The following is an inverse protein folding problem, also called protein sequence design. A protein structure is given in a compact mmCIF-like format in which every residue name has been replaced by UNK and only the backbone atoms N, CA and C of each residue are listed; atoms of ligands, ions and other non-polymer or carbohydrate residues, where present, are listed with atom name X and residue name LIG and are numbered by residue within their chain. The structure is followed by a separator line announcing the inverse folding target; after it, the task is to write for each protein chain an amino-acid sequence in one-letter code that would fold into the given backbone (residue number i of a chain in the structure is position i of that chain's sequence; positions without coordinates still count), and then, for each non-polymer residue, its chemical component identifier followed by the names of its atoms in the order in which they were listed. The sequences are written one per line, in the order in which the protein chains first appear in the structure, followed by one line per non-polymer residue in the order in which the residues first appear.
data_IF_184081751140
#
_entry.id   IF_184081751140
#
_cell.length_a   1.000
_cell.length_b   1.000
_cell.length_c   1.000
_cell.angle_alpha   90.00
_cell.angle_beta   90.00
_cell.angle_gamma   90.00
#
_symmetry.space_group_name_H-M   'P 1'
#
loop_
_entity.id
_entity.type
_entity.pdbx_description
1 polymer ?
#
# COMPACT_ATOMS: atom_id res chain seq x y z
N UNK A 1 20.26 30.09 41.52
CA UNK A 1 19.58 31.41 40.29
C UNK A 1 19.48 30.15 39.36
N UNK A 2 19.06 29.79 38.87
CA UNK A 2 18.36 29.16 37.52
C UNK A 2 17.52 30.35 36.38
N UNK A 3 18.03 30.83 35.33
CA UNK A 3 17.79 31.97 34.16
C UNK A 3 16.26 31.92 33.93
N UNK A 4 15.63 33.12 33.56
CA UNK A 4 14.50 32.62 33.31
C UNK A 4 14.00 32.04 31.94
N UNK A 5 15.83 32.27 31.21
CA UNK A 5 15.55 31.10 29.55
C UNK A 5 15.57 29.11 29.74
N UNK A 6 16.03 28.85 31.14
CA UNK A 6 16.06 27.79 31.24
C UNK A 6 14.43 27.43 31.84
N UNK A 7 13.41 27.75 32.24
CA UNK A 7 12.26 28.01 32.19
C UNK A 7 11.32 28.14 31.11
N UNK A 8 11.61 28.90 30.14
CA UNK A 8 11.07 28.75 29.04
C UNK A 8 11.57 28.06 28.02
N UNK A 9 12.95 27.47 28.03
CA UNK A 9 13.53 26.31 27.31
C UNK A 9 12.66 24.92 27.76
N UNK A 10 12.37 24.76 29.42
CA UNK A 10 11.53 23.95 29.53
C UNK A 10 10.22 23.80 29.57
N UNK A 11 9.38 24.71 29.41
CA UNK A 11 8.13 25.47 29.36
C UNK A 11 7.65 24.89 27.83
N UNK A 12 8.69 25.47 26.77
CA UNK A 12 8.40 25.34 25.69
C UNK A 12 8.86 23.67 25.03
N UNK A 13 9.42 22.89 25.55
CA UNK A 13 9.73 21.49 25.62
C UNK A 13 8.76 20.76 26.06
N UNK A 14 8.23 20.90 27.21
CA UNK A 14 6.89 19.89 27.58
C UNK A 14 5.67 20.10 26.39
N UNK A 15 5.62 21.77 26.59
CA UNK A 15 4.18 22.13 25.13
C UNK A 15 4.72 21.17 23.85
N UNK A 16 5.97 21.34 23.47
CA UNK A 16 6.52 20.41 22.13
C UNK A 16 6.30 18.69 22.38
N UNK A 17 6.13 18.21 24.12
CA UNK A 17 5.96 16.42 24.09
C UNK A 17 4.71 16.39 23.82
N UNK A 18 3.44 17.45 24.13
CA UNK A 18 2.64 17.33 24.03
C UNK A 18 1.68 17.01 23.19
N UNK A 19 1.72 18.09 22.12
CA UNK A 19 1.87 18.08 20.48
C UNK A 19 2.47 17.40 19.84
N UNK A 20 3.31 16.81 19.99
CA UNK A 20 4.05 15.14 19.43
C UNK A 20 3.25 14.29 18.93
N UNK A 21 1.98 13.80 20.20
CA UNK A 21 1.36 12.65 19.50
C UNK A 21 0.31 12.75 18.43
N UNK A 22 -0.50 13.84 18.35
CA UNK A 22 -1.28 14.28 17.33
C UNK A 22 -0.76 14.79 16.43
N UNK A 23 0.28 15.57 16.31
CA UNK A 23 0.79 15.85 14.92
C UNK A 23 2.07 15.23 14.46
N UNK A 24 2.37 14.08 14.96
CA UNK A 24 3.19 13.00 14.70
C UNK A 24 2.01 12.41 13.61
N UNK A 25 0.68 11.90 14.00
CA UNK A 25 0.06 11.19 13.65
C UNK A 25 -0.85 11.77 12.35
N UNK A 26 -0.88 13.30 12.62
CA UNK A 26 -0.86 14.05 11.30
C UNK A 26 -0.21 13.95 10.38
N UNK A 27 1.23 14.61 10.38
CA UNK A 27 2.32 14.46 9.48
C UNK A 27 2.24 13.30 8.94
N UNK A 28 2.48 12.00 9.90
CA UNK A 28 2.38 10.23 9.22
C UNK A 28 1.62 10.50 8.01
N UNK A 29 -0.08 10.98 8.69
CA UNK A 29 -0.68 10.99 7.71
C UNK A 29 -0.60 11.60 6.40
N UNK A 30 -0.17 12.27 6.44
CA UNK A 30 0.19 13.50 5.34
C UNK A 30 1.67 13.10 4.42
N UNK A 31 2.40 12.59 5.16
CA UNK A 31 3.68 12.09 4.57
C UNK A 31 2.68 10.52 3.78
N UNK A 32 1.95 10.27 3.96
CA UNK A 32 1.37 8.89 3.60
C UNK A 32 0.47 9.08 2.03
N UNK A 33 0.33 10.36 2.15
CA UNK A 33 0.29 10.39 0.25
C UNK A 33 0.75 10.43 -0.25
N UNK A 34 1.12 9.67 -1.44
CA UNK A 34 2.45 9.66 -2.34
C UNK A 34 2.77 10.62 -3.02
N UNK A 35 2.60 11.73 -3.14
CA UNK A 35 2.50 13.11 -3.65
C UNK A 35 3.70 13.55 -2.60
N UNK A 36 3.17 13.33 -1.01
CA UNK A 36 3.97 14.53 -0.37
C UNK A 36 5.56 13.11 0.06
N UNK A 37 5.61 12.08 -0.02
CA UNK A 37 6.34 11.05 0.20
C UNK A 37 7.47 11.26 -0.67
N UNK A 38 7.20 11.42 -1.97
CA UNK A 38 7.44 11.90 -3.17
C UNK A 38 8.34 13.44 -3.11
N UNK A 39 7.78 14.38 -2.34
CA UNK A 39 8.33 16.04 -2.43
C UNK A 39 9.28 15.66 -0.93
N UNK A 40 8.72 15.02 0.47
CA UNK A 40 9.95 14.64 1.42
C UNK A 40 11.32 14.01 0.62
N UNK A 41 10.79 12.85 -0.01
CA UNK A 41 12.35 12.20 -0.20
C UNK A 41 13.20 12.61 -1.37
N UNK A 42 12.26 13.74 -2.36
CA UNK A 42 13.11 14.84 -3.07
C UNK A 42 14.07 15.75 -2.12
N UNK A 43 13.33 16.38 -1.40
CA UNK A 43 14.37 17.30 -0.34
C UNK A 43 15.13 16.45 0.54
N UNK A 44 14.95 15.13 1.14
CA UNK A 44 16.45 14.25 1.67
C UNK A 44 17.36 13.96 0.85
N UNK A 45 16.42 13.15 -0.12
CA UNK A 45 17.72 12.10 -1.08
C UNK A 45 19.00 12.78 -1.89
N UNK A 46 18.08 13.85 -2.63
CA UNK A 46 19.15 14.78 -3.78
C UNK A 46 19.78 15.36 -3.16
N UNK A 47 19.79 16.03 -2.04
CA UNK A 47 20.85 17.02 -1.46
C UNK A 47 21.78 16.15 -0.63
N UNK A 48 21.34 14.96 0.10
CA UNK A 48 22.08 14.11 0.00
C UNK A 48 23.23 13.74 -0.26
N UNK A 49 22.56 12.67 -1.76
CA UNK A 49 23.25 12.28 -3.02
C UNK A 49 24.36 13.53 -3.30
N UNK A 50 24.21 14.69 -3.54
CA UNK A 50 24.56 15.90 -4.58
C UNK A 50 25.97 16.15 -3.25
N UNK A 51 25.54 16.37 -1.89
CA UNK A 51 26.38 16.33 -0.77
C UNK A 51 27.50 14.99 -0.73
N UNK A 52 26.75 14.05 -0.73
CA UNK A 52 27.66 12.70 -0.60
C UNK A 52 28.69 12.62 -2.14
N UNK A 53 27.95 12.64 -3.33
CA UNK A 53 28.94 12.95 -4.09
C UNK A 53 30.14 13.64 -4.26
N UNK A 54 29.61 15.15 -4.39
CA UNK A 54 30.38 15.98 -3.89
C UNK A 54 31.60 15.58 -2.79
N UNK A 55 31.81 14.85 -1.53
CA UNK A 55 32.10 14.69 -0.57
C UNK A 55 33.43 13.32 -1.66
N UNK A 56 32.72 13.07 -2.12
CA UNK A 56 33.14 11.49 -2.55
C UNK A 56 34.30 12.39 -3.98
N UNK A 57 33.86 13.19 -4.76
CA UNK A 57 34.77 14.23 -5.46
C UNK A 57 35.76 14.91 -5.10
N UNK A 58 35.27 15.34 -3.86
CA UNK A 58 36.72 16.35 -3.69
C UNK A 58 38.00 15.44 -2.95
N UNK A 59 37.48 14.11 -2.62
CA UNK A 59 38.13 13.36 -1.65
C UNK A 59 39.45 12.68 -3.09
N UNK A 60 38.85 12.70 -4.16
CA UNK A 60 40.03 12.35 -5.03
C UNK A 60 40.32 13.94 -5.79
N UNK A 61 41.76 14.08 -5.78
CA UNK A 61 42.49 15.32 -6.75
C UNK A 61 42.25 15.18 -8.10
N UNK A 62 41.48 14.22 -9.08
CA UNK A 62 41.12 14.18 -10.08
C UNK A 62 39.77 14.27 -10.51
N UNK A 63 38.82 14.38 -9.54
CA UNK A 63 37.52 14.08 -9.94
C UNK A 63 37.29 15.58 -10.66
N UNK A 64 36.26 16.15 -11.50
CA UNK A 64 35.74 17.45 -11.51
C UNK A 64 34.40 18.26 -11.19
N UNK A 65 34.90 18.90 -10.55
CA UNK A 65 33.79 20.01 -9.99
C UNK A 65 32.80 20.29 -11.17
N UNK A 66 32.73 19.55 -12.36
CA UNK A 66 31.53 20.43 -13.67
C UNK A 66 30.54 19.44 -13.57
N UNK A 67 30.43 18.09 -12.63
CA UNK A 67 29.75 17.22 -12.55
C UNK A 67 28.46 17.18 -12.23
N UNK A 68 27.61 18.94 -11.58
CA UNK A 68 26.72 19.02 -10.60
C UNK A 68 25.42 19.28 -11.38
N UNK A 69 25.67 20.05 -12.11
CA UNK A 69 24.05 20.74 -12.96
C UNK A 69 23.67 19.74 -13.74
N UNK A 70 24.03 18.46 -14.87
CA UNK A 70 23.75 17.14 -15.09
C UNK A 70 23.23 16.02 -14.16
N UNK A 71 24.05 15.87 -13.09
CA UNK A 71 23.74 14.72 -11.79
C UNK A 71 22.55 15.26 -11.01
N UNK A 72 22.66 16.88 -10.72
CA UNK A 72 21.41 17.53 -9.77
C UNK A 72 19.94 17.52 -10.36
N UNK A 73 19.82 17.61 -11.67
CA UNK A 73 18.96 17.72 -12.44
C UNK A 73 18.09 16.35 -13.02
N UNK A 74 18.92 15.11 -13.35
CA UNK A 74 18.47 14.10 -13.30
C UNK A 74 18.70 12.91 -12.32
N UNK A 75 19.33 13.28 -10.76
CA UNK A 75 18.85 12.89 -10.16
C UNK A 75 17.48 13.22 -9.11
N UNK A 76 17.27 14.87 -9.44
CA UNK A 76 15.76 15.61 -9.31
C UNK A 76 14.41 14.84 -10.42
N UNK A 77 14.71 14.71 -11.34
CA UNK A 77 14.19 13.66 -12.39
C UNK A 77 14.24 12.54 -11.70
N UNK A 78 14.56 11.65 -11.52
CA UNK A 78 14.42 10.26 -11.03
C UNK A 78 14.01 9.77 -9.52
N UNK A 79 13.93 10.98 -8.64
CA UNK A 79 12.86 10.95 -7.77
C UNK A 79 11.27 11.47 -7.75
N UNK A 80 11.48 12.32 -8.68
CA UNK A 80 10.73 13.55 -9.21
C UNK A 80 9.18 12.64 -9.83
N UNK A 81 9.64 11.86 -10.48
CA UNK A 81 8.39 11.06 -11.42
C UNK A 81 8.97 9.65 -11.71
N UNK A 82 8.80 8.34 -10.52
CA UNK A 82 9.95 7.76 -10.47
C UNK A 82 9.25 6.03 -11.44
N UNK A 83 7.99 6.66 -11.86
CA UNK A 83 7.10 5.80 -12.92
C UNK A 83 7.30 6.34 -14.22
N UNK A 84 8.08 7.92 -14.38
CA UNK A 84 7.92 8.35 -15.57
C UNK A 84 9.14 7.70 -16.58
N UNK A 85 8.94 8.21 -17.80
CA UNK A 85 9.68 7.32 -19.02
C UNK A 85 11.13 7.81 -18.61
N UNK A 86 11.10 8.86 -18.30
CA UNK A 86 12.98 9.55 -17.85
C UNK A 86 13.63 8.58 -16.40
N UNK A 87 12.64 7.92 -15.58
CA UNK A 87 12.79 7.91 -14.52
C UNK A 87 13.57 5.96 -14.37
N UNK A 88 14.37 5.82 -15.96
CA UNK A 88 15.27 4.84 -15.29
C UNK A 88 16.54 4.82 -15.26
N UNK A 89 16.88 4.10 -14.13
CA UNK A 89 18.52 3.98 -13.27
C UNK A 89 19.62 3.69 -14.64
N UNK A 90 19.24 2.60 -16.06
CA UNK A 90 20.44 2.07 -16.72
C UNK A 90 20.18 3.58 -17.97
N UNK A 91 19.22 4.24 -18.57
CA UNK A 91 19.13 5.01 -19.16
C UNK A 91 19.71 6.41 -18.31
N UNK A 92 19.55 7.00 -17.16
CA UNK A 92 20.42 7.78 -16.92
C UNK A 92 22.10 7.52 -16.91
N UNK A 93 22.30 5.78 -15.97
CA UNK A 93 23.66 6.60 -16.43
C UNK A 93 24.36 6.10 -17.89
N UNK A 94 23.65 5.57 -18.79
CA UNK A 94 24.09 5.70 -19.90
C UNK A 94 24.28 7.19 -20.56
N UNK A 95 22.61 7.73 -20.57
CA UNK A 95 23.09 8.80 -20.78
C UNK A 95 24.04 9.93 -20.68
N UNK A 96 24.57 10.10 -19.84
CA UNK A 96 25.58 10.74 -18.72
C UNK A 96 26.40 10.10 -19.31
N UNK A 97 27.06 8.75 -19.52
CA UNK A 97 28.04 8.41 -19.90
C UNK A 97 28.40 8.53 -21.69
N UNK A 98 27.15 8.36 -22.43
CA UNK A 98 27.49 8.57 -23.87
C UNK A 98 27.17 9.92 -24.28
N UNK A 99 26.60 11.45 -23.20
CA UNK A 99 26.68 12.50 -23.17
C UNK A 99 28.32 12.73 -23.32
N UNK A 100 29.33 12.52 -22.12
CA UNK A 100 30.45 12.91 -21.34
C UNK A 100 31.28 12.22 -23.03
N UNK A 101 31.14 11.19 -23.86
CA UNK A 101 32.15 10.34 -24.88
C UNK A 101 31.81 11.36 -26.16
N UNK A 102 30.17 12.26 -26.34
CA UNK A 102 30.19 12.60 -27.14
C UNK A 102 30.33 14.16 -27.08
N UNK A 103 30.89 14.89 -26.02
CA UNK A 103 31.50 16.09 -25.73
C UNK A 103 33.17 15.87 -26.15
N UNK A 104 33.65 15.00 -25.69
CA UNK A 104 34.99 14.28 -26.23
C UNK A 104 35.17 14.26 -27.41
N UNK A 105 34.21 13.26 -27.87
CA UNK A 105 34.40 13.10 -29.59
C UNK A 105 34.21 14.59 -30.58
N UNK A 106 33.22 15.84 -30.29
CA UNK A 106 33.82 16.55 -30.66
C UNK A 106 34.51 17.49 -30.81
N UNK A 107 35.21 17.21 -29.39
CA UNK A 107 36.66 17.75 -29.19
C UNK A 107 37.98 17.45 -30.11
N UNK A 108 37.51 15.86 -30.70
CA UNK A 108 38.37 15.40 -31.33
C UNK A 108 38.26 15.89 -32.91
N UNK A 109 37.00 15.89 -33.18
CA UNK A 109 36.10 15.76 -34.49
C UNK A 109 37.02 17.55 -34.83
N UNK A 110 36.59 18.18 -34.09
CA UNK A 110 36.86 19.82 -34.26
C UNK A 110 38.32 20.40 -34.27
N UNK A 111 39.50 19.37 -34.03
CA UNK A 111 40.64 19.74 -33.79
C UNK A 111 40.99 18.85 -35.00
N UNK A 112 40.60 17.56 -35.58
CA UNK A 112 40.83 16.99 -36.65
C UNK A 112 40.32 17.89 -38.21
N UNK A 113 39.21 18.61 -37.69
CA UNK A 113 38.92 19.66 -38.91
C UNK A 113 39.49 20.85 -39.04
N UNK A 114 40.39 20.75 -38.05
CA UNK A 114 40.96 22.68 -38.14
C UNK A 114 40.12 23.37 -37.82
N UNK A 115 39.02 23.50 -37.11
CA UNK A 115 38.02 24.30 -36.65
C UNK A 115 37.73 24.44 -35.47
N UNK A 116 38.71 24.24 -34.46
CA UNK A 116 38.90 23.69 -32.91
C UNK A 116 39.32 25.56 -33.02
N UNK A 117 38.77 26.34 -32.62
CA UNK A 117 38.51 27.98 -32.15
C UNK A 117 38.68 27.86 -31.07
N UNK A 118 38.64 27.03 -29.80
CA UNK A 118 39.31 27.08 -28.60
C UNK A 118 39.29 28.25 -28.15
N UNK A 119 37.77 28.56 -27.66
CA UNK A 119 36.91 29.65 -27.18
C UNK A 119 38.39 30.56 -26.17
N UNK A 120 38.56 32.06 -26.31
CA UNK A 120 39.40 32.98 -25.77
C UNK A 120 39.46 33.49 -24.30
N UNK A 121 38.65 31.87 -23.71
CA UNK A 121 38.69 32.40 -21.88
C UNK A 121 38.72 30.66 -21.28
N UNK A 122 38.66 31.04 -20.49
CA UNK A 122 38.81 30.16 -19.25
C UNK A 122 37.20 29.12 -19.27
N UNK A 123 36.18 29.86 -19.34
CA UNK A 123 35.12 28.95 -19.94
C UNK A 123 34.41 29.52 -20.97
N UNK A 124 35.22 29.36 -21.97
CA UNK A 124 34.74 29.85 -23.42
C UNK A 124 35.26 28.26 -24.24
N UNK A 125 33.66 28.28 -25.03
CA UNK A 125 33.44 27.01 -25.98
C UNK A 125 33.44 27.38 -27.32
N UNK A 126 33.57 26.99 -28.07
CA UNK A 126 33.83 27.63 -29.66
C UNK A 126 32.16 27.01 -30.02
N UNK A 127 31.61 27.27 -31.01
CA UNK A 127 30.28 27.68 -31.38
C UNK A 127 30.04 26.48 -32.01
N UNK A 128 31.08 25.91 -33.06
CA UNK A 128 31.39 24.62 -33.66
C UNK A 128 31.57 23.57 -32.53
N UNK A 129 32.33 23.46 -31.79
CA UNK A 129 32.57 22.18 -30.75
C UNK A 129 31.34 22.31 -29.99
N UNK A 130 30.70 23.36 -29.82
CA UNK A 130 29.26 22.88 -28.87
C UNK A 130 28.14 22.55 -30.28
N UNK A 131 28.04 22.70 -30.78
CA UNK A 131 27.67 22.31 -31.78
C UNK A 131 27.42 20.96 -32.38
N UNK A 132 28.50 20.39 -32.50
CA UNK A 132 28.97 18.98 -32.43
C UNK A 132 28.52 18.04 -31.56
N UNK A 133 29.05 18.58 -30.35
CA UNK A 133 28.43 17.91 -29.08
C UNK A 133 26.92 17.73 -28.97
N UNK A 134 26.30 18.66 -29.49
CA UNK A 134 24.83 18.64 -29.13
C UNK A 134 24.43 17.62 -30.10
N UNK A 135 24.67 17.82 -31.60
CA UNK A 135 24.71 16.62 -32.89
C UNK A 135 24.61 15.27 -32.34
N UNK A 136 26.29 15.31 -31.70
CA UNK A 136 26.51 13.96 -31.67
C UNK A 136 25.85 13.57 -30.27
N UNK A 137 25.43 13.81 -29.16
CA UNK A 137 24.51 13.68 -28.39
C UNK A 137 23.39 13.16 -29.07
N UNK A 138 22.24 13.83 -29.65
CA UNK A 138 21.23 13.75 -30.06
C UNK A 138 21.51 12.09 -31.47
N UNK A 139 22.17 12.06 -31.99
CA UNK A 139 22.71 10.90 -32.82
C UNK A 139 22.70 9.93 -32.26
N UNK A 140 23.62 9.94 -31.51
CA UNK A 140 24.33 8.52 -30.53
C UNK A 140 23.02 7.86 -29.55
N UNK A 141 22.62 8.88 -28.95
CA UNK A 141 21.32 9.07 -27.38
C UNK A 141 20.19 8.34 -28.33
N UNK A 142 19.46 9.01 -29.58
CA UNK A 142 18.81 8.55 -30.41
C UNK A 142 18.93 7.06 -30.46
N UNK A 143 20.26 6.86 -31.76
CA UNK A 143 20.99 4.97 -32.37
C UNK A 143 20.73 4.43 -31.20
N UNK A 144 21.13 4.87 -29.77
CA UNK A 144 21.22 4.01 -28.61
C UNK A 144 19.64 3.59 -27.67
N UNK A 145 18.56 4.03 -28.02
CA UNK A 145 17.11 3.78 -27.49
C UNK A 145 17.24 4.79 -26.29
N UNK A 146 18.41 5.92 -25.91
CA UNK A 146 18.47 6.29 -24.45
C UNK A 146 18.22 7.77 -24.46
N UNK A 147 17.09 7.95 -24.76
CA UNK A 147 16.47 9.47 -24.95
C UNK A 147 16.96 10.07 -23.21
N UNK A 148 17.88 10.83 -23.36
CA UNK A 148 18.06 11.11 -21.74
C UNK A 148 18.21 12.75 -21.87
N UNK A 149 17.75 14.24 -21.48
CA UNK A 149 17.72 15.35 -21.48
C UNK A 149 18.94 15.92 -20.88
N UNK A 150 19.92 14.75 -19.97
CA UNK A 150 20.81 15.53 -19.31
C UNK A 150 21.91 14.99 -19.92
N UNK A 151 21.81 14.20 -21.12
CA UNK A 151 22.63 13.94 -21.71
C UNK A 151 23.53 15.06 -22.60
N UNK A 152 22.81 16.01 -23.25
CA UNK A 152 23.15 17.11 -24.03
C UNK A 152 23.82 18.02 -22.81
N UNK A 153 23.42 18.02 -21.33
CA UNK A 153 24.79 18.75 -20.72
C UNK A 153 25.64 18.37 -20.62
N UNK A 154 26.06 17.47 -20.75
CA UNK A 154 26.92 16.39 -19.84
C UNK A 154 27.86 16.30 -21.60
N UNK A 155 27.31 16.51 -22.48
CA UNK A 155 28.08 16.60 -23.81
C UNK A 155 28.88 17.71 -23.66
N UNK A 156 27.71 18.98 -23.84
CA UNK A 156 28.67 20.43 -23.34
C UNK A 156 29.59 20.88 -22.23
N UNK A 157 29.13 20.03 -21.00
CA UNK A 157 30.29 19.94 -20.00
C UNK A 157 31.54 19.54 -20.23
N UNK A 158 31.35 18.66 -21.17
CA UNK A 158 32.84 17.63 -21.47
C UNK A 158 33.98 18.69 -22.87
N UNK A 159 33.33 19.47 -23.02
CA UNK A 159 34.20 20.67 -23.67
C UNK A 159 34.96 21.38 -22.93
N UNK A 160 34.71 21.66 -21.85
CA UNK A 160 34.89 22.46 -20.66
C UNK A 160 36.54 21.62 -20.12
N UNK A 161 36.50 20.31 -20.34
CA UNK A 161 37.40 19.28 -19.29
C UNK A 161 38.78 19.80 -19.92
N UNK A 162 40.11 19.81 -19.32
CA UNK A 162 41.10 20.07 -19.78
C UNK A 162 41.54 18.84 -20.35
N UNK A 163 42.49 19.40 -21.84
CA UNK A 163 42.96 18.14 -22.61
C UNK A 163 43.49 17.32 -21.92
N UNK A 164 43.66 16.31 -21.86
CA UNK A 164 44.26 14.82 -21.43
C UNK A 164 43.81 14.24 -20.71
N UNK A 165 42.32 14.74 -19.70
CA UNK A 165 41.62 14.69 -18.25
C UNK A 165 40.30 14.13 -18.89
N UNK A 166 40.09 13.87 -19.91
CA UNK A 166 38.42 13.55 -20.77
C UNK A 166 37.71 11.84 -20.62
N UNK A 167 39.07 11.07 -20.05
CA UNK A 167 38.93 9.91 -19.69
C UNK A 167 38.61 9.89 -18.40
N UNK A 168 39.11 10.76 -17.50
CA UNK A 168 39.36 10.81 -15.96
C UNK A 168 37.90 11.37 -15.70
N UNK A 169 37.13 12.39 -16.78
CA UNK A 169 36.13 12.89 -16.73
C UNK A 169 35.23 11.90 -17.11
N UNK A 170 34.39 11.18 -17.91
CA UNK A 170 33.93 9.81 -18.10
C UNK A 170 33.83 9.08 -16.72
N UNK A 171 34.76 8.49 -16.52
CA UNK A 171 34.98 7.63 -15.83
C UNK A 171 34.30 7.86 -14.28
N UNK A 172 34.71 9.40 -14.10
CA UNK A 172 33.73 10.16 -12.92
C UNK A 172 32.36 10.16 -13.10
N UNK A 173 31.60 10.57 -14.22
CA UNK A 173 30.44 10.37 -14.51
C UNK A 173 29.86 9.51 -14.69
N UNK A 174 30.39 7.79 -14.96
CA UNK A 174 29.83 6.76 -14.47
C UNK A 174 29.75 6.45 -13.60
N UNK A 175 30.77 6.58 -12.60
CA UNK A 175 30.78 6.56 -11.06
C UNK A 175 30.11 7.26 -10.07
N UNK A 176 29.80 8.32 -10.50
CA UNK A 176 28.64 9.64 -9.75
C UNK A 176 26.90 9.11 -10.31
N UNK A 177 27.00 8.60 -11.58
CA UNK A 177 25.68 8.70 -12.22
C UNK A 177 25.30 7.01 -11.48
N UNK A 178 26.22 6.57 -11.57
CA UNK A 178 25.66 4.91 -11.00
C UNK A 178 25.74 4.68 -9.56
N UNK A 179 26.78 5.86 -8.55
CA UNK A 179 26.09 5.80 -7.53
C UNK A 179 24.89 6.56 -6.59
N UNK A 180 24.46 7.43 -7.81
CA UNK A 180 22.69 7.96 -7.82
C UNK A 180 21.46 7.54 -8.23
N UNK A 181 21.99 6.52 -9.70
CA UNK A 181 20.89 5.18 -9.98
C UNK A 181 20.53 4.17 -8.84
N UNK A 182 22.12 3.11 -7.79
CA UNK A 182 21.87 2.65 -7.41
C UNK A 182 21.21 3.08 -5.99
N UNK A 183 21.52 4.12 -5.30
CA UNK A 183 20.64 4.80 -4.13
C UNK A 183 18.75 5.12 -4.54
N UNK A 184 18.83 5.34 -6.24
CA UNK A 184 17.31 5.54 -6.46
C UNK A 184 16.93 4.11 -6.38
N UNK A 185 17.79 2.85 -7.41
CA UNK A 185 17.16 1.45 -7.04
C UNK A 185 16.44 1.23 -5.84
N UNK A 186 17.68 1.16 -5.00
CA UNK A 186 17.26 0.59 -3.72
C UNK A 186 16.02 1.77 -3.11
N UNK A 187 16.42 2.79 -3.07
CA UNK A 187 14.92 3.71 -2.87
C UNK A 187 13.72 3.32 -3.70
N UNK A 188 13.46 2.93 -4.93
CA UNK A 188 12.50 2.61 -5.31
C UNK A 188 11.72 1.19 -5.26
N UNK A 189 12.69 0.29 -4.95
CA UNK A 189 12.56 -0.90 -4.45
C UNK A 189 12.06 -1.13 -2.69
N UNK A 190 12.73 -0.23 -2.15
CA UNK A 190 12.20 -0.75 -0.67
C UNK A 190 11.07 0.29 -0.35
N UNK A 191 11.24 1.25 -0.40
CA UNK A 191 10.13 2.59 0.02
C UNK A 191 9.38 2.82 -1.31
N UNK A 192 9.00 3.09 -2.14
CA UNK A 192 8.59 3.39 -3.41
C UNK A 192 7.31 2.48 -3.60
N UNK A 193 8.05 0.85 -3.92
CA UNK A 193 7.16 -0.17 -4.66
C UNK A 193 6.37 -0.81 -3.60
N UNK A 194 7.35 -0.93 -2.57
CA UNK A 194 6.80 -1.79 -0.70
C UNK A 194 5.71 -0.52 -0.25
N UNK A 195 5.48 0.41 -0.82
CA UNK A 195 4.78 1.15 -0.11
C UNK A 195 2.85 0.27 0.07
N UNK A 196 2.24 -0.30 -0.92
CA UNK A 196 1.06 -0.70 -0.56
C UNK A 196 1.31 -1.82 0.80
N UNK A 197 2.77 -1.97 1.08
CA UNK A 197 2.32 -2.95 1.86
C UNK A 197 2.62 -2.45 3.64
N UNK A 198 3.55 -1.02 3.15
CA UNK A 198 3.98 -0.68 5.08
C UNK A 198 2.86 0.43 5.33
N UNK A 199 2.14 1.11 4.00
CA UNK A 199 1.26 1.59 4.66
C UNK A 199 -0.34 1.26 4.68
N UNK A 200 -0.90 0.50 3.96
CA UNK A 200 -1.98 -0.54 4.08
C UNK A 200 -2.58 -1.33 4.89
N UNK A 201 -1.56 -1.86 5.58
CA UNK A 201 -1.71 -2.91 6.89
C UNK A 201 -1.92 -1.89 8.11
N UNK A 202 -1.42 -0.54 8.36
CA UNK A 202 -1.78 0.24 9.56
C UNK A 202 -3.11 1.39 9.47
N UNK A 203 -3.56 1.14 8.07
CA UNK A 203 -5.01 2.25 8.13
C UNK A 203 -5.83 1.75 7.46
N UNK A 204 -6.29 0.22 7.90
CA UNK A 204 -7.53 -0.46 7.38
C UNK A 204 -7.73 -1.03 9.05
N UNK A 205 -6.77 -0.54 10.18
CA UNK A 205 -7.71 -1.25 11.16
C UNK A 205 -8.09 -0.23 12.25
N UNK A 206 -7.56 1.02 12.18
CA UNK A 206 -8.25 1.51 13.46
C UNK A 206 -9.98 2.21 14.25
N UNK A 207 -10.92 1.85 13.49
CA UNK A 207 -11.94 2.33 14.04
C UNK A 207 -12.81 0.91 13.69
N UNK A 208 -12.60 -0.15 13.82
CA UNK A 208 -13.47 -1.39 13.43
C UNK A 208 -14.05 -1.29 14.64
N UNK A 209 -15.76 -1.64 14.43
CA UNK A 209 -16.09 -1.54 15.90
C UNK A 209 -16.81 -2.94 16.01
N UNK A 210 -16.16 -4.04 16.79
CA UNK A 210 -17.15 -5.49 16.90
C UNK A 210 -18.20 -5.63 17.62
N UNK A 211 -19.98 -6.07 17.59
CA UNK A 211 -21.13 -5.24 18.16
C UNK A 211 -21.50 -7.15 18.59
N UNK A 212 -21.39 -7.67 19.68
CA UNK A 212 -22.17 -8.65 20.09
C UNK A 212 -23.24 -8.36 20.15
N UNK A 213 -24.13 -9.47 19.25
CA UNK A 213 -25.38 -8.41 18.84
C UNK A 213 -26.42 -9.80 20.16
N UNK A 214 -25.87 -9.54 21.34
CA UNK A 214 -26.71 -10.03 22.36
C UNK A 214 -27.35 -8.74 23.06
N UNK A 215 -27.93 -9.87 24.60
CA UNK A 215 -28.89 -8.37 25.27
C UNK A 215 -30.08 -8.11 24.93
N UNK A 216 -30.82 -7.16 25.53
CA UNK A 216 -31.93 -6.73 25.97
C UNK A 216 -32.30 -5.76 24.32
N UNK A 217 -31.12 -5.08 24.41
CA UNK A 217 -31.13 -4.30 22.83
C UNK A 217 -30.43 -4.53 22.14
N UNK A 218 -30.01 -5.35 21.26
CA UNK A 218 -28.64 -5.13 20.90
C UNK A 218 -28.86 -4.10 19.17
N UNK A 219 -29.93 -3.85 18.58
CA UNK A 219 -29.97 -2.92 17.78
C UNK A 219 -29.01 -1.51 17.72
N UNK A 220 -29.80 -1.27 19.49
CA UNK A 220 -28.94 -0.11 19.75
C UNK A 220 -27.77 0.02 19.93
N UNK A 221 -27.29 -1.18 20.65
CA UNK A 221 -25.67 -1.26 20.64
C UNK A 221 -25.01 -1.50 19.12
N UNK A 222 -25.47 -2.01 17.97
CA UNK A 222 -24.78 -1.59 16.74
C UNK A 222 -25.14 -0.42 15.92
N UNK A 223 -26.18 0.26 16.48
CA UNK A 223 -26.33 1.63 15.83
C UNK A 223 -25.29 2.43 16.42
N UNK A 224 -24.88 2.56 17.92
CA UNK A 224 -24.23 3.42 18.49
C UNK A 224 -22.65 2.63 18.11
N UNK A 225 -22.17 1.26 18.14
CA UNK A 225 -21.23 1.15 17.29
C UNK A 225 -20.94 1.91 15.48
N UNK A 226 -21.86 1.75 15.40
CA UNK A 226 -21.78 2.62 13.82
C UNK A 226 -21.57 3.65 13.70
N UNK A 227 -21.85 4.56 14.72
CA UNK A 227 -21.94 6.27 14.83
C UNK A 227 -20.22 6.06 15.40
N UNK A 228 -20.00 5.66 16.16
CA UNK A 228 -18.32 5.40 16.78
C UNK A 228 -17.52 5.31 15.38
N UNK A 229 -17.70 3.77 14.61
CA UNK A 229 -17.03 3.91 13.37
C UNK A 229 -17.05 4.95 12.41
N UNK A 230 -18.54 5.58 12.15
CA UNK A 230 -18.67 6.70 11.05
C UNK A 230 -18.16 8.34 11.31
N UNK A 231 -17.85 8.06 12.40
CA UNK A 231 -17.06 9.18 12.93
C UNK A 231 -15.36 9.23 11.83
N UNK A 232 -14.99 8.17 11.46
CA UNK A 232 -13.59 7.58 10.24
C UNK A 232 -14.11 6.95 9.27
N UNK A 233 -13.65 7.81 8.35
CA UNK A 233 -14.02 7.77 6.61
C UNK A 233 -13.37 6.09 6.56
N UNK A 234 -13.05 5.08 7.12
CA UNK A 234 -12.29 4.07 6.78
C UNK A 234 -12.83 3.08 8.14
N UNK A 235 -13.62 3.24 9.08
CA UNK A 235 -14.33 2.42 9.73
C UNK A 235 -14.99 1.61 9.15
N UNK A 236 -15.62 0.55 9.90
CA UNK A 236 -16.53 -0.63 9.53
C UNK A 236 -16.86 -1.02 10.99
N UNK A 237 -18.18 -1.96 11.06
CA UNK A 237 -19.02 -2.43 11.93
C UNK A 237 -18.99 -4.00 11.45
N UNK A 238 -18.28 -4.63 12.96
CA UNK A 238 -18.59 -6.29 12.57
C UNK A 238 -19.97 -6.76 13.59
N UNK A 239 -20.96 -7.04 12.95
CA UNK A 239 -22.10 -7.50 13.70
C UNK A 239 -21.40 -9.53 13.99
N UNK A 240 -21.33 -9.69 14.98
CA UNK A 240 -20.96 -11.09 15.88
C UNK A 240 -22.23 -11.66 16.09
N UNK A 241 -22.86 -12.86 16.09
CA UNK A 241 -23.49 -13.45 16.51
C UNK A 241 -23.18 -14.94 17.06
N UNK A 242 -23.46 -15.50 18.22
CA UNK A 242 -22.71 -16.34 18.34
C UNK A 242 -23.70 -17.81 18.53
N UNK A 243 -23.68 -19.08 17.77
CA UNK A 243 -25.06 -19.77 18.08
C UNK A 243 -24.20 -21.23 19.00
N UNK A 244 -24.89 -21.45 19.96
CA UNK A 244 -24.92 -22.30 20.98
C UNK A 244 -26.23 -23.31 20.61
N UNK A 245 -25.87 -24.42 21.44
CA UNK A 245 -26.69 -25.81 21.01
C UNK A 245 -28.02 -25.89 21.20
N UNK A 246 -28.66 -24.92 21.60
CA UNK A 246 -29.90 -24.41 22.34
C UNK A 246 -30.46 -23.67 20.65
N UNK A 247 -29.83 -22.75 20.26
CA UNK A 247 -30.12 -22.15 18.94
C UNK A 247 -30.08 -23.09 17.79
N UNK A 248 -29.29 -24.28 18.01
CA UNK A 248 -28.93 -25.13 16.80
C UNK A 248 -30.50 -26.35 16.71
N UNK A 249 -30.51 -26.48 18.18
CA UNK A 249 -31.92 -26.85 18.55
C UNK A 249 -33.41 -26.84 18.04
N UNK A 250 -33.67 -25.52 18.29
CA UNK A 250 -34.61 -24.24 17.96
C UNK A 250 -34.79 -24.36 16.64
N UNK A 251 -33.62 -23.80 15.84
CA UNK A 251 -33.84 -24.19 14.40
C UNK A 251 -34.01 -25.47 13.60
N UNK A 252 -33.58 -26.41 14.09
CA UNK A 252 -34.13 -28.26 14.11
C UNK A 252 -36.16 -28.42 14.03
N UNK A 253 -36.27 -27.74 15.76
CA UNK A 253 -37.50 -27.89 15.64
C UNK A 253 -38.17 -27.10 14.52
N UNK A 254 -37.73 -25.83 14.36
CA UNK A 254 -38.52 -25.19 13.04
C UNK A 254 -38.61 -25.92 11.94
N UNK A 255 -37.10 -26.24 11.18
CA UNK A 255 -37.54 -27.06 10.24
C UNK A 255 -38.45 -28.19 10.06
N UNK A 256 -38.26 -29.36 11.07
CA UNK A 256 -39.31 -30.14 11.54
C UNK A 256 -41.22 -29.72 11.65
N UNK A 257 -41.46 -28.50 11.84
CA UNK A 257 -42.80 -27.86 11.87
C UNK A 257 -42.91 -27.38 10.10
N UNK A 258 -41.62 -27.34 9.31
CA UNK A 258 -42.31 -26.85 7.90
C UNK A 258 -42.36 -27.85 7.53
N UNK A 259 -41.70 -28.90 7.20
CA UNK A 259 -41.40 -29.98 6.63
C UNK A 259 -43.20 -30.71 7.04
N UNK A 260 -43.83 -30.70 8.28
CA UNK A 260 -44.95 -31.16 8.69
C UNK A 260 -45.95 -30.22 7.63
N UNK A 261 -45.96 -29.08 7.73
CA UNK A 261 -46.60 -28.17 6.76
C UNK A 261 -46.99 -28.21 5.36
N UNK A 262 -45.51 -29.14 4.54
CA UNK A 262 -45.29 -28.79 3.06
C UNK A 262 -46.14 -30.74 2.97
N UNK A 263 -45.89 -31.47 3.34
CA UNK A 263 -47.28 -32.85 3.78
C UNK A 263 -48.51 -32.03 3.88
N UNK A 264 -48.90 -31.78 4.83
CA UNK A 264 -50.32 -31.02 4.65
C UNK A 264 -51.24 -30.55 3.45
N UNK A 265 -50.25 -29.77 2.89
CA UNK A 265 -50.41 -28.83 1.03
C UNK A 265 -50.75 -30.03 0.34
N UNK A 266 -50.41 -30.75 -0.07
CA UNK A 266 -50.49 -31.91 -1.15
C UNK A 266 -51.38 -32.86 -1.01
N UNK A 267 -52.86 -32.48 -1.09
CA UNK A 267 -53.83 -33.00 -0.99
C UNK A 267 -55.10 -32.63 -1.87
N UNK A 268 -54.83 -32.14 -3.50
CA UNK A 268 -56.21 -32.41 -4.12
C UNK A 268 -55.70 -32.00 -5.26
N UNK A 269 -55.62 -33.60 -5.89
CA UNK A 269 -56.80 -34.09 -6.86
C UNK A 269 -55.93 -35.48 -7.19
N UNK A 270 -56.83 -36.39 -7.57
CA UNK A 270 -57.98 -36.80 -8.22
C UNK A 270 -57.42 -38.38 -9.12
N UNK A 271 -57.74 -39.00 -9.42
CA UNK A 271 -57.76 -39.87 -10.40
C UNK A 271 -57.62 -41.65 -9.66
N UNK A 272 -58.34 -42.39 -9.90
CA UNK A 272 -58.51 -44.15 -10.11
C UNK A 272 -57.30 -44.27 -10.95
N UNK A 273 -56.36 -45.60 -10.69
CA UNK A 273 -57.74 -47.00 -10.43
C UNK A 273 -56.33 -47.91 -9.91
N UNK A 274 -57.01 -49.01 -9.79
CA UNK A 274 -56.56 -50.25 -8.71
C UNK A 274 -55.60 -51.07 -9.62
N UNK A 275 -55.00 -51.94 -9.22
CA UNK A 275 -54.45 -53.20 -9.11
C UNK A 275 -53.37 -53.91 -8.26
N UNK A 276 -54.25 -54.77 -7.64
CA UNK A 276 -53.48 -55.64 -6.46
C UNK A 276 -51.76 -56.19 -6.76
N UNK A 277 -51.36 -56.48 -6.36
CA UNK A 277 -50.75 -57.82 -5.76
C UNK A 277 -49.75 -57.51 -4.57
N UNK A 278 -49.91 -58.61 -3.96
CA UNK A 278 -49.37 -58.78 -2.43
C UNK A 278 -48.22 -59.61 -2.13
N UNK A 279 -47.19 -58.85 -1.23
CA UNK A 279 -46.20 -59.51 -0.17
C UNK A 279 -44.91 -59.76 -1.26
N UNK A 280 -43.84 -58.88 -1.12
CA UNK A 280 -42.37 -59.44 -0.23
C UNK A 280 -41.91 -58.48 0.12
N UNK A 281 -42.33 -58.69 1.95
CA UNK A 281 -40.96 -57.46 2.64
C UNK A 281 -39.54 -58.73 2.52
N UNK A 282 -38.78 -57.37 1.98
CA UNK A 282 -37.40 -57.67 1.85
C UNK A 282 -36.90 -56.17 2.40
N UNK A 283 -36.18 -56.71 3.45
CA UNK A 283 -35.52 -56.33 4.25
C UNK A 283 -34.14 -55.37 4.13
N UNK A 284 -34.11 -53.82 3.54
CA UNK A 284 -32.57 -53.28 3.27
C UNK A 284 -32.93 -52.52 4.76
N UNK A 285 -32.71 -53.05 5.71
CA UNK A 285 -31.78 -52.24 6.80
C UNK A 285 -30.72 -52.35 6.68
N UNK A 286 -30.29 -50.93 5.74
CA UNK A 286 -29.16 -50.26 4.99
C UNK A 286 -28.83 -49.29 6.63
N UNK A 287 -27.57 -49.30 7.48
CA UNK A 287 -26.69 -48.42 7.84
C UNK A 287 -27.42 -47.07 8.22
N UNK A 288 -27.80 -47.08 9.95
CA UNK A 288 -28.14 -46.07 10.36
C UNK A 288 -27.69 -45.53 11.74
N UNK A 289 -25.68 -45.77 11.72
CA UNK A 289 -25.16 -45.76 12.78
C UNK A 289 -23.86 -44.50 12.55
N UNK A 290 -24.03 -43.77 10.70
CA UNK A 290 -23.15 -43.00 10.87
C UNK A 290 -24.05 -41.59 10.28
N UNK A 291 -25.40 -41.55 10.47
CA UNK A 291 -26.67 -41.08 9.76
C UNK A 291 -26.29 -38.98 11.25
N UNK A 292 -25.70 -39.47 12.47
CA UNK A 292 -26.06 -38.67 13.43
C UNK A 292 -25.35 -37.19 13.68
N UNK A 293 -23.97 -37.76 12.93
CA UNK A 293 -23.08 -36.61 13.23
C UNK A 293 -23.34 -35.52 11.67
N UNK A 294 -23.50 -36.35 10.50
CA UNK A 294 -23.79 -35.68 9.71
C UNK A 294 -25.06 -34.59 9.61
N UNK A 295 -26.07 -35.50 10.76
CA UNK A 295 -27.55 -34.54 10.67
C UNK A 295 -27.00 -33.53 11.52
N UNK A 296 -26.51 -33.84 12.69
CA UNK A 296 -26.15 -32.88 13.43
C UNK A 296 -24.77 -30.93 12.81
N UNK A 297 -24.38 -31.77 12.14
CA UNK A 297 -23.56 -30.61 11.44
C UNK A 297 -24.00 -29.85 10.45
N UNK A 298 -25.64 -30.57 9.92
CA UNK A 298 -26.54 -30.06 8.98
C UNK A 298 -27.34 -29.36 9.45
N UNK A 299 -27.40 -29.33 10.75
CA UNK A 299 -28.64 -28.34 11.83
C UNK A 299 -27.79 -27.20 11.78
N UNK A 300 -26.59 -27.52 12.71
CA UNK A 300 -25.59 -26.42 12.83
C UNK A 300 -25.55 -25.37 12.14
N UNK A 301 -25.26 -26.08 10.11
CA UNK A 301 -25.08 -25.44 9.51
C UNK A 301 -25.85 -24.37 9.28
N UNK A 302 -27.20 -25.26 9.43
CA UNK A 302 -28.56 -24.04 9.03
C UNK A 302 -28.80 -23.49 9.78
N UNK A 303 -28.28 -23.38 11.42
CA UNK A 303 -28.64 -22.44 11.97
C UNK A 303 -27.73 -21.42 12.02
N UNK A 304 -26.77 -21.41 12.03
CA UNK A 304 -25.66 -20.54 11.50
C UNK A 304 -26.00 -19.83 9.58
N UNK A 305 -26.55 -20.62 8.82
CA UNK A 305 -27.19 -19.79 7.73
C UNK A 305 -28.30 -18.55 8.02
N UNK A 306 -28.98 -18.94 9.04
CA UNK A 306 -29.75 -18.13 9.51
C UNK A 306 -29.45 -17.19 9.70
N UNK A 307 -28.78 -17.00 11.66
CA UNK A 307 -28.56 -16.45 12.11
C UNK A 307 -27.40 -15.29 11.22
N UNK A 308 -26.77 -15.72 10.03
CA UNK A 308 -26.43 -14.85 8.74
C UNK A 308 -27.34 -13.93 7.96
N UNK A 309 -28.50 -14.59 7.39
CA UNK A 309 -29.44 -13.85 7.02
C UNK A 309 -29.95 -12.55 7.81
N UNK A 310 -30.67 -13.14 9.24
CA UNK A 310 -31.04 -12.16 10.10
C UNK A 310 -29.83 -11.02 10.52
N UNK A 311 -28.91 -11.05 10.75
CA UNK A 311 -27.90 -10.22 10.48
C UNK A 311 -27.39 -9.26 9.39
N UNK A 312 -27.70 -10.31 8.39
CA UNK A 312 -27.19 -9.25 6.72
C UNK A 312 -28.39 -8.35 6.63
N UNK A 313 -29.86 -8.61 7.13
CA UNK A 313 -30.70 -7.92 7.11
C UNK A 313 -30.55 -6.75 7.96
N UNK A 314 -29.76 -6.43 9.62
CA UNK A 314 -29.81 -5.88 10.35
C UNK A 314 -28.25 -5.06 9.91
N UNK A 315 -27.62 -5.63 9.39
CA UNK A 315 -26.37 -4.78 8.66
C UNK A 315 -27.29 -3.62 7.64
N UNK A 316 -27.56 -4.30 6.85
CA UNK A 316 -27.71 -3.95 5.45
C UNK A 316 -28.69 -2.08 6.14
N UNK A 317 -29.58 -2.45 7.09
CA UNK A 317 -30.52 -1.46 7.42
C UNK A 317 -29.82 -0.49 8.05
N UNK A 318 -28.19 -0.68 8.96
CA UNK A 318 -27.19 0.33 9.59
C UNK A 318 -26.93 0.92 8.74
N UNK A 319 -25.96 0.16 7.78
CA UNK A 319 -25.25 1.08 6.25
C UNK A 319 -25.97 1.74 5.93
N UNK A 320 -27.33 1.54 5.67
CA UNK A 320 -28.66 2.80 4.61
C UNK A 320 -28.30 3.72 5.79
N UNK A 321 -28.93 3.52 6.98
CA UNK A 321 -29.31 4.90 7.93
C UNK A 321 -27.84 5.86 8.40
N UNK A 322 -26.72 4.99 8.34
CA UNK A 322 -25.11 5.40 9.00
C UNK A 322 -24.30 5.56 7.74
N UNK A 323 -24.33 4.76 6.60
CA UNK A 323 -23.40 5.14 5.80
C UNK A 323 -21.77 4.26 5.99
N UNK A 324 -21.85 3.46 6.93
CA UNK A 324 -21.11 2.45 7.26
C UNK A 324 -20.61 1.26 6.42
N UNK A 325 -19.80 0.59 6.32
CA UNK A 325 -19.27 -0.53 5.68
C UNK A 325 -20.12 -1.67 7.00
N UNK A 326 -20.82 -2.57 7.00
CA UNK A 326 -21.06 -3.80 7.91
C UNK A 326 -20.94 -5.08 7.51
N UNK A 327 -19.93 -5.75 8.57
CA UNK A 327 -19.38 -7.27 8.21
C UNK A 327 -20.67 -7.93 8.95
N UNK A 328 -21.00 -9.29 8.74
CA UNK A 328 -21.14 -10.00 9.58
C UNK A 328 -20.21 -11.66 9.77
N UNK A 329 -20.30 -11.54 10.98
CA UNK A 329 -19.89 -12.95 11.38
C UNK A 329 -20.52 -13.84 12.45
N UNK A 330 -20.54 -14.91 11.98
CA UNK A 330 -21.44 -15.80 12.97
C UNK A 330 -20.65 -17.05 13.21
N UNK A 331 -20.24 -17.47 14.66
CA UNK A 331 -19.35 -18.32 15.24
C UNK A 331 -19.97 -19.09 16.20
N UNK A 332 -20.12 -20.42 15.75
CA UNK A 332 -20.21 -21.78 16.60
C UNK A 332 -19.56 -22.03 18.19
N UNK A 333 -20.51 -21.81 19.26
CA UNK A 333 -20.00 -21.55 20.20
C UNK A 333 -19.08 -23.12 21.10
N UNK A 334 -18.22 -22.91 20.95
CA UNK A 334 -17.29 -23.79 21.65
C UNK A 334 -16.69 -23.35 23.26
N UNK A 335 -17.13 -22.65 23.74
CA UNK A 335 -16.16 -22.17 24.75
C UNK A 335 -17.21 -21.16 25.51
N UNK A 336 -16.55 -20.07 26.51
CA UNK A 336 -17.08 -18.96 26.92
C UNK A 336 -17.57 -17.86 25.77
N UNK A 337 -18.46 -17.05 26.50
CA UNK A 337 -19.50 -16.41 25.11
C UNK A 337 -18.12 -14.98 24.80
N UNK A 338 -17.16 -14.48 25.59
CA UNK A 338 -16.55 -13.40 26.06
C UNK A 338 -14.65 -14.52 25.21
N UNK A 339 -14.61 -15.30 25.07
CA UNK A 339 -13.31 -16.28 24.49
C UNK A 339 -13.70 -15.96 22.88
N UNK A 340 -15.33 -16.01 22.34
CA UNK A 340 -15.54 -16.23 21.14
C UNK A 340 -15.49 -14.75 20.60
N UNK A 341 -15.96 -13.89 21.36
CA UNK A 341 -15.98 -12.35 21.16
C UNK A 341 -14.98 -11.90 20.57
N UNK A 342 -13.61 -11.85 21.73
CA UNK A 342 -12.12 -11.83 21.48
C UNK A 342 -11.39 -12.43 20.10
N UNK A 343 -11.78 -13.59 19.99
CA UNK A 343 -11.58 -14.67 19.04
C UNK A 343 -12.02 -13.36 17.63
N UNK A 344 -13.38 -13.78 17.84
CA UNK A 344 -13.66 -12.35 16.15
C UNK A 344 -13.31 -11.65 16.35
N UNK A 345 -12.90 -11.00 17.30
CA UNK A 345 -12.69 -9.66 17.30
C UNK A 345 -11.12 -9.14 16.43
N UNK A 346 -10.50 -10.23 17.11
CA UNK A 346 -8.71 -10.42 16.55
C UNK A 346 -8.71 -10.86 15.27
N UNK A 347 -9.62 -11.79 14.83
CA UNK A 347 -9.82 -12.34 13.26
C UNK A 347 -10.32 -11.18 11.97
N UNK A 348 -11.02 -10.78 12.85
CA UNK A 348 -11.87 -9.87 12.06
C UNK A 348 -10.94 -8.44 11.78
N UNK A 349 -10.23 -8.08 12.75
CA UNK A 349 -9.07 -6.59 12.84
C UNK A 349 -9.71 -5.60 13.37
N UNK A 350 -10.32 -6.41 14.81
CA UNK A 350 -11.56 -5.09 15.80
C UNK A 350 -10.77 -4.63 17.03
N UNK A 351 -10.66 -3.26 16.53
CA UNK A 351 -9.92 -3.00 17.70
C UNK A 351 -10.88 -2.04 19.13
N UNK A 352 -12.17 -2.15 19.00
CA UNK A 352 -13.21 -1.77 19.65
C UNK A 352 -14.57 -2.93 19.96
N UNK A 353 -14.51 -3.12 21.03
CA UNK A 353 -16.09 -4.40 21.47
C UNK A 353 -17.11 -3.09 21.98
N UNK A 354 -18.16 -3.36 21.41
CA UNK A 354 -19.10 -2.79 21.88
C UNK A 354 -20.36 -3.34 22.30
N UNK A 355 -20.46 -4.03 23.38
CA UNK A 355 -21.32 -4.65 23.96
C UNK A 355 -22.40 -4.30 25.19
N UNK A 356 -23.58 -4.56 24.67
CA UNK A 356 -24.55 -4.52 25.74
C UNK A 356 -24.22 -4.56 27.09
N UNK A 357 -24.42 -3.73 28.26
CA UNK A 357 -24.22 -4.15 30.00
C UNK A 357 -25.65 -5.04 30.63
N UNK A 358 -24.95 -6.27 30.17
CA UNK A 358 -25.65 -7.41 31.24
C UNK A 358 -25.16 -7.56 33.03
N UNK A 359 -26.92 -7.84 33.08
CA UNK A 359 -26.27 -8.00 35.14
C UNK A 359 -26.59 -9.30 35.50
N UNK A 360 -26.87 -10.23 34.26
CA UNK A 360 -26.61 -11.76 35.02
C UNK A 360 -26.73 -12.71 33.48
N UNK A 361 -25.07 -13.13 33.74
CA UNK A 361 -24.54 -14.03 32.56
C UNK A 361 -25.70 -15.57 32.50
#
# INVERSE_FOLDING_TARGET
MRGPLEDWVLAAVARLRRIERHEVRAFRRWVERTSNLVHLSILVFVPLLIAFVTALSNSASRLSFLLFPPLASGTYTLFADPEGRYASPVRFVAGLTVGALCGWGALVLATELGVADGGTGVFAVGAFEAAIAVFLAGVVTWALDIEEPSAYSTALLGLLVRPGTEFEFTVSILLASSIVALVFTVWRERFYEQRARILYESTQGDDHVLVPMRGENPDATAMLGARIAAAHDAGKVVLLDIVDDEAAADAERAALDDDWRVETRVATDGGAERTDDSAAVDDSSGDREDSTADDEEAVTDRAVAEAAAHLETRANRIERRVGVPCQVVVAVGGGSPASTVLKAARETNCDLVAAAYEQRH
#
